data_IF_565188334929
#
_entry.id   IF_565188334929
#
_cell.length_a   1.000
_cell.length_b   1.000
_cell.length_c   1.000
_cell.angle_alpha   90.00
_cell.angle_beta   90.00
_cell.angle_gamma   90.00
#
_symmetry.space_group_name_H-M   'P 1'
#
loop_
_entity.id
_entity.type
_entity.pdbx_description
1 polymer ?
#
# COMPACT_ATOMS: atom_id res chain seq x y z
N UNK A 1 4.85 26.74 -0.09
CA UNK A 1 4.24 25.68 0.18
C UNK A 1 5.04 24.48 1.29
N UNK A 2 4.25 23.46 1.79
CA UNK A 2 4.55 22.83 2.40
C UNK A 2 5.07 21.72 2.24
N UNK A 3 6.24 20.98 2.49
CA UNK A 3 6.84 19.87 2.22
C UNK A 3 6.79 18.86 3.23
N UNK A 4 6.65 17.94 2.59
CA UNK A 4 6.71 16.69 3.52
C UNK A 4 8.04 16.07 3.81
N UNK A 5 7.42 15.38 5.31
CA UNK A 5 9.32 14.67 5.76
C UNK A 5 9.45 13.33 4.53
N UNK A 6 10.53 13.35 3.92
CA UNK A 6 11.02 12.01 3.09
C UNK A 6 10.82 10.63 4.02
N UNK A 7 11.81 11.32 4.91
CA UNK A 7 11.19 10.11 6.16
C UNK A 7 10.04 9.28 6.25
N UNK A 8 9.20 10.09 6.07
CA UNK A 8 7.55 9.24 5.56
C UNK A 8 7.64 7.82 4.75
N UNK A 9 8.38 7.91 3.78
CA UNK A 9 8.61 7.31 2.45
C UNK A 9 8.86 5.85 2.95
N UNK A 10 10.07 5.82 3.89
CA UNK A 10 10.87 4.74 4.04
C UNK A 10 10.02 3.68 5.22
N UNK A 11 9.08 4.69 5.91
CA UNK A 11 7.65 4.47 6.90
C UNK A 11 7.18 3.34 6.17
N UNK A 12 6.55 3.83 5.30
CA UNK A 12 5.93 3.80 4.43
C UNK A 12 6.30 2.14 3.52
N UNK A 13 7.48 2.37 2.63
CA UNK A 13 7.94 1.38 1.75
C UNK A 13 7.93 -0.16 3.03
N UNK A 14 8.48 0.04 4.40
CA UNK A 14 8.60 -0.70 5.29
C UNK A 14 7.23 -1.33 5.48
N UNK A 15 6.37 -0.73 6.09
CA UNK A 15 4.72 -1.16 6.24
C UNK A 15 4.37 -1.90 4.74
N UNK A 16 4.35 -1.57 3.85
CA UNK A 16 3.63 -2.13 2.39
C UNK A 16 4.64 -3.02 2.04
N UNK A 17 6.15 -3.44 2.49
CA UNK A 17 6.93 -4.11 2.59
C UNK A 17 6.56 -5.93 3.46
N UNK A 18 6.28 -5.44 4.37
CA UNK A 18 5.93 -6.51 5.71
C UNK A 18 4.58 -6.87 4.95
N UNK A 19 3.33 -6.47 4.99
CA UNK A 19 2.20 -7.17 4.37
C UNK A 19 1.99 -7.32 3.33
N UNK A 20 3.19 -7.19 2.40
CA UNK A 20 2.83 -7.97 0.89
C UNK A 20 3.65 -9.39 1.27
N UNK A 21 4.77 -9.53 2.05
CA UNK A 21 5.56 -10.44 2.84
C UNK A 21 4.73 -11.40 3.54
N UNK A 22 4.18 -10.91 4.22
CA UNK A 22 3.02 -11.43 5.46
C UNK A 22 1.69 -12.39 4.26
N UNK A 23 1.01 -11.78 3.79
CA UNK A 23 -0.10 -12.22 2.84
C UNK A 23 0.13 -12.87 1.76
N UNK A 24 1.09 -12.12 0.84
CA UNK A 24 0.50 -12.93 -0.81
C UNK A 24 2.17 -12.35 -0.84
N UNK A 25 3.29 -13.62 -0.86
CA UNK A 25 4.81 -13.46 -0.91
C UNK A 25 4.44 -13.44 -2.32
N UNK A 26 3.89 -14.50 -3.06
CA UNK A 26 4.14 -14.69 -4.26
C UNK A 26 3.71 -14.04 -5.49
N UNK A 27 3.25 -12.99 -5.45
CA UNK A 27 2.63 -11.99 -6.08
C UNK A 27 3.78 -11.57 -6.34
N UNK A 28 3.55 -11.13 -8.18
CA UNK A 28 4.09 -9.96 -8.19
C UNK A 28 3.81 -8.72 -7.82
N UNK A 29 4.80 -7.28 -7.99
CA UNK A 29 4.11 -6.45 -7.20
C UNK A 29 3.28 -6.00 -8.60
N UNK A 30 3.79 -5.80 -9.48
CA UNK A 30 2.40 -5.41 -10.36
C UNK A 30 1.17 -6.05 -10.13
N UNK A 31 1.56 -7.15 -10.26
CA UNK A 31 -0.50 -7.95 -9.81
C UNK A 31 -0.64 -7.58 -8.59
N UNK A 32 0.00 -7.29 -7.73
CA UNK A 32 -0.63 -6.72 -6.21
C UNK A 32 -1.20 -5.64 -6.53
N UNK A 33 -0.84 -4.32 -6.95
CA UNK A 33 -0.84 -3.35 -6.94
C UNK A 33 -2.07 -3.39 -8.08
N UNK A 34 -2.46 -3.69 -9.24
CA UNK A 34 -3.57 -3.81 -10.08
C UNK A 34 -5.16 -4.47 -9.73
N UNK A 35 -4.24 -5.46 -8.78
CA UNK A 35 -5.57 -6.10 -8.19
C UNK A 35 -5.98 -5.28 -6.55
N UNK A 36 -5.12 -4.48 -5.88
CA UNK A 36 -5.80 -3.80 -5.15
C UNK A 36 -6.22 -2.72 -5.17
N UNK A 37 -5.71 -2.21 -6.27
CA UNK A 37 -6.13 -0.79 -6.98
C UNK A 37 -7.86 -0.53 -7.69
N UNK A 38 -7.78 -1.67 -8.49
CA UNK A 38 -9.26 -2.34 -8.81
C UNK A 38 -10.15 -2.29 -7.93
N UNK A 39 -10.10 -2.98 -6.64
CA UNK A 39 -10.78 -3.09 -5.61
C UNK A 39 -10.88 -1.90 -5.11
N UNK A 40 -10.10 -0.74 -4.58
CA UNK A 40 -10.15 0.08 -3.56
C UNK A 40 -10.44 1.50 -4.81
N UNK A 41 -10.16 1.57 -5.73
CA UNK A 41 -10.09 2.97 -6.60
C UNK A 41 -8.74 3.98 -6.73
N UNK A 42 -8.99 4.72 -6.98
CA UNK A 42 -7.61 5.25 -7.72
C UNK A 42 -7.20 6.30 -6.42
N UNK A 43 -5.78 5.74 -6.38
CA UNK A 43 -5.19 6.15 -4.77
C UNK A 43 -4.70 7.58 -5.15
N UNK A 44 -4.67 8.51 -5.73
CA UNK A 44 -3.73 9.51 -6.28
C UNK A 44 -4.30 10.52 -5.48
N UNK A 45 -5.43 10.59 -4.55
CA UNK A 45 -5.56 11.88 -3.64
C UNK A 45 -5.23 11.34 -1.82
N UNK A 46 -4.43 9.62 -2.11
CA UNK A 46 -4.37 9.10 -0.51
C UNK A 46 -3.87 9.65 -0.06
N UNK A 47 -3.22 10.11 0.98
CA UNK A 47 -2.33 10.02 2.03
C UNK A 47 -1.68 8.43 2.36
N UNK A 48 -0.46 8.12 2.72
CA UNK A 48 0.17 7.00 2.68
C UNK A 48 -0.04 6.40 4.07
N UNK A 49 -0.61 6.93 5.07
CA UNK A 49 -1.48 6.40 6.22
C UNK A 49 -2.65 5.64 5.46
N UNK A 50 -3.85 6.77 5.00
CA UNK A 50 -4.95 5.92 4.03
C UNK A 50 -4.54 4.85 3.07
N UNK A 51 -3.42 5.20 2.38
CA UNK A 51 -2.99 3.70 1.79
C UNK A 51 -2.83 2.15 2.29
N UNK A 52 -2.21 2.55 3.44
CA UNK A 52 -1.83 1.37 4.09
C UNK A 52 -2.87 0.72 4.65
N UNK A 53 -3.95 1.69 5.55
CA UNK A 53 -5.45 1.05 5.99
C UNK A 53 -6.08 0.44 4.93
N UNK A 54 -6.04 0.84 3.54
CA UNK A 54 -7.12 0.37 2.80
C UNK A 54 -6.10 -0.75 1.77
N UNK A 55 -5.11 -0.89 2.24
CA UNK A 55 -4.00 -2.12 1.56
C UNK A 55 -3.74 -3.37 2.52
N UNK A 56 -4.34 -2.74 3.67
CA UNK A 56 -4.15 -3.96 4.84
C UNK A 56 -5.59 -4.71 4.56
N UNK A 57 -6.67 -3.80 4.83
CA UNK A 57 -7.98 -3.80 4.59
C UNK A 57 -7.85 -4.79 2.93
N UNK A 58 -7.57 -4.97 1.77
CA UNK A 58 -7.98 -5.35 1.24
C UNK A 58 -7.14 -6.87 1.46
N UNK A 59 -5.88 -7.07 1.82
CA UNK A 59 -5.01 -8.29 2.17
C UNK A 59 -6.40 -9.21 3.15
N UNK A 60 -6.44 -8.48 4.23
CA UNK A 60 -7.66 -9.37 5.41
C UNK A 60 -8.30 -10.07 4.25
N UNK A 61 -9.02 -9.13 3.42
CA UNK A 61 -10.14 -9.96 2.95
C UNK A 61 -10.23 -10.96 1.89
N UNK A 62 -8.74 -11.01 1.43
CA UNK A 62 -8.36 -12.61 0.39
C UNK A 62 -8.62 -13.97 1.08
#
# INVERSE_FOLDING_TARGET
MRMRDPQRIDKFMDELGELWREKVPDWRFGQLMYNFLSSKGDPFYWEEDDFLKKFKEYLEGL
#
